data_IF_996637591039
#
_entry.id   IF_996637591039
#
_cell.length_a   1.000
_cell.length_b   1.000
_cell.length_c   1.000
_cell.angle_alpha   90.00
_cell.angle_beta   90.00
_cell.angle_gamma   90.00
#
_symmetry.space_group_name_H-M   'P 1'
#
loop_
_entity.id
_entity.type
_entity.pdbx_description
1 polymer ?
2 water ?
#
# COMPACT_ATOMS: atom_id res chain seq x y z
N UNK A 1 3.38 -15.33 -6.72
CA UNK A 1 2.38 -14.62 -5.93
C UNK A 1 1.90 -13.41 -6.69
N UNK A 2 0.94 -12.71 -6.11
CA UNK A 2 0.32 -11.59 -6.79
C UNK A 2 0.79 -10.22 -6.36
N UNK A 3 -0.08 -9.52 -5.65
CA UNK A 3 0.11 -8.11 -5.31
C UNK A 3 0.04 -7.91 -3.83
N UNK A 4 1.03 -7.24 -3.26
CA UNK A 4 0.91 -6.80 -1.88
C UNK A 4 1.09 -5.30 -1.82
N UNK A 5 0.11 -4.63 -1.23
CA UNK A 5 0.03 -3.19 -1.35
C UNK A 5 -0.17 -2.54 0.00
N UNK A 6 0.66 -1.54 0.28
CA UNK A 6 0.52 -0.76 1.50
C UNK A 6 0.82 0.69 1.23
N UNK A 7 -0.12 1.57 1.58
CA UNK A 7 0.09 3.00 1.42
C UNK A 7 -0.41 3.77 2.63
N UNK A 8 0.31 4.80 3.00
CA UNK A 8 -0.09 5.64 4.11
C UNK A 8 0.02 7.07 3.65
N UNK A 9 -1.10 7.78 3.73
CA UNK A 9 -1.14 9.16 3.31
C UNK A 9 -1.50 10.04 4.50
N UNK A 10 -0.63 10.99 4.82
CA UNK A 10 -0.93 11.91 5.89
C UNK A 10 -0.90 13.35 5.42
N UNK A 11 -2.09 13.93 5.26
CA UNK A 11 -2.22 15.36 5.02
C UNK A 11 -2.58 16.01 6.34
#
# INVERSE_FOLDING_TARGET
SGNNFGAILSS
#
